data_IF_094896856641
#
_entry.id   IF_094896856641
#
_cell.length_a   1.000
_cell.length_b   1.000
_cell.length_c   1.000
_cell.angle_alpha   90.00
_cell.angle_beta   90.00
_cell.angle_gamma   90.00
#
_symmetry.space_group_name_H-M   'P 1'
#
loop_
_entity.id
_entity.type
_entity.pdbx_description
1 polymer ?
#
# COMPACT_ATOMS: atom_id res chain seq x y z
N UNK A 1 6.43 10.67 4.91
CA UNK A 1 5.66 10.20 4.16
C UNK A 1 6.04 9.33 3.01
N UNK A 2 5.96 8.12 2.39
CA UNK A 2 6.86 6.74 1.27
C UNK A 2 6.15 7.58 0.21
N UNK A 3 7.16 7.51 -0.66
CA UNK A 3 6.80 6.89 -2.26
C UNK A 3 6.61 5.47 -2.25
N UNK A 4 5.63 5.50 -3.60
CA UNK A 4 5.87 3.83 -3.80
C UNK A 4 7.34 3.25 -3.87
N UNK A 5 8.00 3.51 -4.33
CA UNK A 5 9.57 3.31 -4.68
C UNK A 5 10.29 3.13 -3.17
N UNK A 6 9.62 3.29 -2.22
CA UNK A 6 9.93 3.51 -0.49
C UNK A 6 9.52 2.45 -0.08
N UNK A 7 8.48 2.16 -0.11
CA UNK A 7 7.72 0.83 0.42
C UNK A 7 8.58 -0.03 0.38
N UNK A 8 9.29 -1.09 1.16
CA UNK A 8 9.78 -2.04 0.96
C UNK A 8 9.45 -3.44 1.91
N UNK A 9 8.10 -2.95 2.93
CA UNK A 9 7.55 -3.85 4.20
C UNK A 9 6.06 -4.24 3.86
N UNK A 10 5.81 -5.19 3.18
CA UNK A 10 4.64 -5.60 3.76
C UNK A 10 4.12 -5.22 5.30
N UNK A 11 2.72 -5.00 4.84
CA UNK A 11 1.74 -4.35 5.99
C UNK A 11 0.63 -3.75 5.97
N UNK A 12 -0.30 -2.77 6.55
CA UNK A 12 -1.18 -2.00 5.97
C UNK A 12 -0.40 -0.98 5.90
N UNK A 13 -1.26 0.06 5.13
CA UNK A 13 -0.51 1.26 5.33
C UNK A 13 -1.76 2.94 4.79
N UNK A 14 -1.76 4.00 5.41
CA UNK A 14 -2.69 5.19 4.60
C UNK A 14 -1.83 5.30 3.03
N UNK A 15 -2.72 5.49 2.45
CA UNK A 15 -2.38 5.69 1.08
C UNK A 15 -3.16 7.43 0.53
N UNK A 16 -2.59 7.98 -0.28
CA UNK A 16 -2.57 9.21 -0.64
C UNK A 16 -2.53 9.60 -1.86
N UNK A 17 -3.84 9.88 -2.67
CA UNK A 17 -3.68 9.83 -4.21
C UNK A 17 -2.99 10.73 -4.29
N UNK A 18 -2.83 11.80 -3.65
CA UNK A 18 -2.88 13.36 -4.44
C UNK A 18 -3.95 13.89 -4.98
N UNK A 19 -4.98 13.37 -4.68
CA UNK A 19 -5.97 13.99 -5.63
C UNK A 19 -6.51 15.36 -4.27
N UNK A 20 -6.64 15.42 -3.39
CA UNK A 20 -6.94 16.29 -2.05
C UNK A 20 -8.09 14.91 -1.72
N UNK A 21 -8.47 14.28 -1.97
CA UNK A 21 -9.29 12.89 -1.01
C UNK A 21 -8.81 12.84 -0.21
N UNK A 22 -9.53 12.16 0.98
CA UNK A 22 -9.52 11.26 2.06
C UNK A 22 -8.09 10.08 1.60
N UNK A 23 -7.31 9.83 2.51
CA UNK A 23 -6.37 8.63 2.58
C UNK A 23 -7.05 7.46 2.89
N UNK A 24 -6.99 6.36 2.19
CA UNK A 24 -7.49 5.10 2.17
C UNK A 24 -6.71 4.07 2.76
N UNK A 25 -7.18 3.05 3.86
CA UNK A 25 -6.12 2.04 4.11
C UNK A 25 -6.16 1.15 3.01
N UNK A 26 -4.84 0.35 2.85
CA UNK A 26 -4.58 -0.29 1.76
C UNK A 26 -3.89 -1.40 2.80
N UNK A 27 -3.70 -2.67 2.06
CA UNK A 27 -2.75 -3.54 2.03
C UNK A 27 -1.70 -3.90 1.63
N UNK A 28 -0.50 -3.66 1.96
CA UNK A 28 0.95 -4.26 0.73
C UNK A 28 1.47 -5.56 1.49
N UNK A 29 1.64 -6.51 0.27
CA UNK A 29 1.88 -7.75 0.60
C UNK A 29 2.86 -8.64 -0.91
N UNK A 30 3.76 -9.19 -0.75
CA UNK A 30 4.19 -9.65 -2.08
C UNK A 30 3.67 -10.36 -2.87
N UNK A 31 4.03 -9.73 -3.94
CA UNK A 31 3.06 -10.75 -5.48
C UNK A 31 3.34 -12.44 -5.30
N UNK A 32 2.92 -12.89 -5.83
CA UNK A 32 2.49 -14.19 -6.20
C UNK A 32 4.33 -14.56 -6.98
N UNK A 33 4.26 -14.23 -8.15
CA UNK A 33 5.60 -13.67 -8.89
C UNK A 33 5.98 -12.52 -9.92
N UNK A 34 6.66 -12.08 -9.72
CA UNK A 34 8.33 -12.37 -8.96
C UNK A 34 7.61 -11.72 -7.31
N UNK A 35 8.16 -13.05 -6.31
CA UNK A 35 7.86 -12.40 -5.23
C UNK A 35 8.89 -11.16 -4.24
N UNK A 36 9.64 -10.61 -5.94
CA UNK A 36 10.62 -9.41 -5.40
C UNK A 36 9.78 -8.08 -5.38
N UNK A 37 8.66 -8.43 -5.60
CA UNK A 37 7.60 -7.01 -5.91
C UNK A 37 6.58 -6.89 -5.24
N UNK A 38 5.80 -6.35 -4.56
CA UNK A 38 5.01 -5.83 -4.13
C UNK A 38 3.90 -5.53 -4.46
N UNK A 39 2.63 -6.28 -3.86
CA UNK A 39 1.46 -5.91 -4.77
C UNK A 39 0.18 -5.13 -3.88
N UNK A 40 -0.67 -4.22 -4.24
CA UNK A 40 -1.19 -3.23 -2.98
C UNK A 40 -2.99 -4.30 -3.23
N UNK A 41 -3.52 -4.10 -2.13
CA UNK A 41 -5.11 -4.05 -2.33
C UNK A 41 -5.77 -2.87 -1.40
N UNK A 42 -6.70 -2.44 -2.36
CA UNK A 42 -7.58 -1.43 -2.03
C UNK A 42 -8.35 -2.25 -1.09
N UNK A 43 -8.77 -1.50 0.24
CA UNK A 43 -9.75 -2.43 0.83
C UNK A 43 -10.92 -2.27 0.20
N UNK A 44 -11.63 -2.85 0.25
CA UNK A 44 -13.25 -3.01 -0.55
C UNK A 44 -13.17 -3.81 -2.22
N UNK A 45 -12.02 -3.75 -2.37
CA UNK A 45 -11.93 -4.52 -3.74
C UNK A 45 -10.84 -5.84 -3.37
N UNK A 46 -11.54 -6.17 -4.67
CA UNK A 46 -11.19 -8.10 -4.97
C UNK A 46 -9.67 -8.06 -5.58
N UNK A 47 -9.54 -6.64 -6.10
CA UNK A 47 -7.94 -7.16 -7.03
C UNK A 47 -6.94 -6.31 -6.73
N UNK A 48 -5.88 -7.07 -6.70
CA UNK A 48 -4.46 -5.95 -6.45
C UNK A 48 -4.06 -5.74 -7.98
N UNK A 49 -3.18 -4.22 -6.90
CA UNK A 49 -2.53 -3.18 -8.27
C UNK A 49 -1.14 -3.58 -7.94
N UNK A 50 0.04 -3.05 -8.97
CA UNK A 50 1.18 -3.50 -8.76
C UNK A 50 1.68 -2.14 -8.04
N UNK A 51 2.53 -2.55 -6.80
CA UNK A 51 2.87 -1.04 -6.26
C UNK A 51 3.52 -0.21 -6.89
N UNK A 52 4.38 -0.67 -7.88
CA UNK A 52 5.22 0.16 -8.37
C UNK A 52 4.02 0.86 -9.78
N UNK A 53 3.15 0.64 -9.71
CA UNK A 53 2.32 1.04 -11.20
C UNK A 53 1.69 2.42 -9.94
N UNK A 54 1.55 2.71 -8.71
CA UNK A 54 0.89 3.65 -8.39
C UNK A 54 1.80 4.90 -7.61
N UNK A 55 1.12 5.92 -8.18
CA UNK A 55 1.33 7.38 -7.62
C UNK A 55 1.36 7.37 -6.37
N UNK A 56 1.50 8.97 -5.36
CA UNK A 56 1.03 9.58 -4.80
C UNK A 56 1.81 8.75 -3.64
N UNK A 57 0.90 9.08 -2.20
CA UNK A 57 2.34 8.50 -0.63
C UNK A 57 1.74 7.57 -0.10
N UNK A 58 2.09 7.11 0.94
CA UNK A 58 2.03 5.97 1.61
C UNK A 58 2.80 6.07 3.23
N UNK A 59 1.64 6.32 4.27
CA UNK A 59 2.28 5.92 5.78
C UNK A 59 2.15 4.95 6.20
N UNK A 60 3.08 4.29 6.77
CA UNK A 60 3.31 3.16 7.70
C UNK A 60 4.39 2.85 7.43
N UNK A 61 4.53 1.06 7.97
CA UNK A 61 3.27 0.36 8.07
C UNK A 61 2.58 0.72 9.51
N UNK A 62 1.11 0.71 9.52
CA UNK A 62 0.49 0.38 10.55
C UNK A 62 0.87 -0.62 11.51
N UNK A 63 0.77 -0.51 12.37
CA UNK A 63 0.57 -1.32 13.65
C UNK A 63 -0.73 -1.49 13.95
N UNK A 64 -1.03 -3.22 14.16
CA UNK A 64 -2.42 -3.09 14.61
C UNK A 64 -2.48 -2.85 15.78
N UNK A 65 -3.86 -2.07 16.90
CA UNK A 65 -3.82 -1.25 17.42
C UNK A 65 -4.31 -2.73 19.01
N UNK A 66 -3.30 -2.65 19.76
CA UNK A 66 -3.50 -4.01 20.80
C UNK A 66 -3.70 -3.08 22.23
N UNK A 67 -5.14 -3.36 22.31
CA UNK A 67 -5.72 -2.81 23.24
C UNK A 67 -5.12 -3.34 24.84
#
# INVERSE_FOLDING_TARGET
>A
MLASSEVTAPGYYWYYDGSGSSPVVVEVAPAEAPKTQLEVRFHGRDDWDMLADLTGEFEGPLRPSRG
#
